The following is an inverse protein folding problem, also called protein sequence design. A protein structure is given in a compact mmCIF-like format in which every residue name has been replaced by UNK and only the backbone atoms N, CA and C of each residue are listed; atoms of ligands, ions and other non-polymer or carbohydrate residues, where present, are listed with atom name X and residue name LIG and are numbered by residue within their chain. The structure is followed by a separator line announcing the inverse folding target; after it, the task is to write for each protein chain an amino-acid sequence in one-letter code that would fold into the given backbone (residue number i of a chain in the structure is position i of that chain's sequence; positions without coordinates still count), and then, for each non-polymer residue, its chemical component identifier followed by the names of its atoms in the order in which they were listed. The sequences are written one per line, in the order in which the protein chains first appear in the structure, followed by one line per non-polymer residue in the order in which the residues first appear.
data_IF_915961563557
#
_entry.id   IF_915961563557
#
_cell.length_a   1.000
_cell.length_b   1.000
_cell.length_c   1.000
_cell.angle_alpha   90.00
_cell.angle_beta   90.00
_cell.angle_gamma   90.00
#
_symmetry.space_group_name_H-M   'P 1'
#
loop_
_entity.id
_entity.type
_entity.pdbx_description
1 polymer ?
#
# COMPACT_ATOMS: atom_id res chain seq x y z
N UNK A 1 -7.84 -24.56 0.21
CA UNK A 1 -7.77 -23.05 -0.39
C UNK A 1 -6.21 -23.00 0.19
N UNK A 2 -4.91 -22.45 -0.33
CA UNK A 2 -3.70 -22.09 0.44
C UNK A 2 -3.83 -20.20 0.44
N UNK A 3 -4.03 -19.88 1.05
CA UNK A 3 -4.00 -18.14 1.29
C UNK A 3 -2.53 -17.32 1.32
N UNK A 4 -2.70 -16.99 0.66
CA UNK A 4 -1.07 -16.04 0.06
C UNK A 4 -0.37 -15.24 0.64
N UNK A 5 1.05 -15.76 1.55
CA UNK A 5 1.63 -15.22 2.62
C UNK A 5 1.42 -13.54 2.86
N UNK A 6 1.50 -12.90 1.54
CA UNK A 6 1.17 -11.45 1.97
C UNK A 6 0.18 -10.75 2.51
N UNK A 7 -0.75 -11.59 2.32
CA UNK A 7 -2.27 -11.29 3.14
C UNK A 7 -2.24 -11.55 4.60
N UNK A 8 -1.58 -12.72 4.93
CA UNK A 8 -1.61 -12.97 6.37
C UNK A 8 -0.29 -12.04 6.81
N UNK A 9 0.73 -11.16 5.96
CA UNK A 9 0.95 -10.10 6.34
C UNK A 9 0.38 -8.89 6.86
N UNK A 10 -0.23 -8.53 6.00
CA UNK A 10 -0.91 -7.40 5.75
C UNK A 10 -2.18 -7.60 7.51
N UNK A 11 -2.58 -8.69 7.63
CA UNK A 11 -3.53 -8.73 8.73
C UNK A 11 -2.70 -8.58 10.08
N UNK A 12 -1.66 -9.52 9.88
CA UNK A 12 -0.92 -9.36 11.30
C UNK A 12 -0.07 -7.76 11.68
N UNK A 13 0.64 -7.27 10.42
CA UNK A 13 0.60 -5.60 10.48
C UNK A 13 -0.20 -4.92 10.91
N UNK A 14 -1.26 -4.93 10.87
CA UNK A 14 -2.93 -4.21 11.17
C UNK A 14 -2.91 -4.52 12.49
N UNK A 15 -2.51 -6.02 12.68
CA UNK A 15 -3.14 -6.64 14.31
C UNK A 15 -2.13 -5.49 15.36
N UNK A 16 -0.67 -5.66 15.07
CA UNK A 16 0.40 -5.02 15.52
C UNK A 16 0.87 -3.62 15.83
N UNK A 17 -0.22 -3.05 14.86
CA UNK A 17 -0.26 -1.33 14.98
C UNK A 17 -1.30 -1.07 15.94
N UNK A 18 -1.13 0.23 16.57
CA UNK A 18 -1.81 0.69 17.63
C UNK A 18 -3.09 1.38 16.73
N UNK A 19 -4.21 1.71 17.20
CA UNK A 19 -5.14 2.54 16.71
C UNK A 19 -4.41 4.34 15.75
N UNK A 20 -4.87 4.59 14.72
CA UNK A 20 -4.21 6.07 14.13
C UNK A 20 -2.81 5.14 13.95
N UNK A 21 -2.23 4.14 13.94
CA UNK A 21 -0.70 3.92 14.11
C UNK A 21 -0.37 4.00 12.03
N UNK A 22 0.47 3.86 11.42
CA UNK A 22 0.87 3.78 10.12
C UNK A 22 1.77 2.88 9.66
N UNK A 23 1.61 2.24 8.79
CA UNK A 23 1.40 0.91 7.55
C UNK A 23 2.18 1.58 6.65
N UNK A 24 3.50 1.10 5.97
CA UNK A 24 4.08 1.20 4.62
C UNK A 24 4.36 -0.21 4.40
N UNK A 25 3.90 -0.80 3.39
CA UNK A 25 4.33 -2.02 3.46
C UNK A 25 4.05 -2.48 1.97
N UNK A 26 5.42 -3.53 1.03
CA UNK A 26 5.65 -3.45 -0.17
C UNK A 26 4.55 -4.92 -0.55
N UNK A 27 3.59 -4.67 -1.42
CA UNK A 27 2.88 -5.88 -1.91
C UNK A 27 2.87 -6.47 -3.38
N UNK A 28 2.65 -7.06 -3.91
CA UNK A 28 2.39 -7.43 -5.37
C UNK A 28 1.47 -6.39 -5.73
N UNK A 29 1.31 -6.27 -6.88
CA UNK A 29 -0.03 -5.87 -7.64
C UNK A 29 -1.15 -6.62 -7.96
N UNK A 30 -0.66 -8.04 -7.49
CA UNK A 30 -1.95 -8.70 -7.76
C UNK A 30 -3.02 -8.64 -6.32
N UNK A 31 -2.72 -8.34 -5.30
CA UNK A 31 -3.14 -8.15 -4.17
C UNK A 31 -4.40 -6.77 -4.34
N UNK A 32 -3.42 -5.31 -5.04
CA UNK A 32 -4.50 -4.31 -5.47
C UNK A 32 -4.97 -4.26 -6.38
N UNK A 33 -5.07 -5.25 -7.11
CA UNK A 33 -6.21 -5.50 -8.82
C UNK A 33 -6.88 -6.53 -8.74
N UNK A 34 -6.50 -7.63 -8.51
CA UNK A 34 -7.02 -8.93 -8.95
C UNK A 34 -8.52 -9.07 -8.28
N UNK A 35 -9.47 -9.56 -8.98
CA UNK A 35 -10.71 -10.09 -8.43
C UNK A 35 -10.75 -10.72 -7.63
N UNK A 36 -10.26 -12.06 -7.35
CA UNK A 36 -9.85 -12.81 -6.31
C UNK A 36 -9.30 -12.39 -4.95
N UNK A 37 -8.86 -11.34 -4.60
CA UNK A 37 -8.32 -10.28 -3.98
C UNK A 37 -8.97 -9.35 -3.34
N UNK A 38 -10.68 -8.88 -3.55
CA UNK A 38 -11.10 -8.20 -3.70
C UNK A 38 -11.80 -8.27 -2.48
N UNK A 39 -11.23 -9.48 -1.49
CA UNK A 39 -11.95 -9.77 -0.09
C UNK A 39 -10.90 -8.88 0.84
N UNK A 40 -9.73 -9.02 0.47
CA UNK A 40 -8.44 -8.09 0.73
C UNK A 40 -8.18 -6.41 1.05
N UNK A 41 -8.94 -5.75 -0.03
CA UNK A 41 -9.13 -4.96 -0.34
C UNK A 41 -10.50 -4.22 0.99
N UNK A 42 -11.62 -5.18 0.89
CA UNK A 42 -12.51 -5.00 1.80
C UNK A 42 -12.46 -4.99 2.80
N UNK A 43 -11.15 -5.83 3.49
CA UNK A 43 -10.80 -6.18 4.66
C UNK A 43 -9.76 -4.52 5.38
N UNK A 44 -9.41 -4.05 4.55
CA UNK A 44 -8.48 -2.93 4.48
C UNK A 44 -9.15 -1.62 4.32
N UNK A 45 -10.09 -1.00 3.42
CA UNK A 45 -11.52 -0.32 3.15
C UNK A 45 -12.41 -0.31 3.62
N UNK A 46 -12.87 -1.59 4.12
CA UNK A 46 -14.11 -1.74 4.17
C UNK A 46 -14.79 -2.05 3.04
N UNK A 47 -16.63 -2.15 3.15
CA UNK A 47 -16.98 -2.30 1.87
C UNK A 47 -18.05 -1.12 1.24
N UNK A 48 -17.60 -0.46 0.12
CA UNK A 48 -18.45 0.60 -0.57
C UNK A 48 -20.18 0.39 -0.09
N UNK A 49 -20.39 1.56 0.41
CA UNK A 49 -22.29 1.28 0.23
C UNK A 49 -22.45 1.84 -1.09
N UNK A 50 -23.43 1.26 -1.87
CA UNK A 50 -24.14 1.38 -3.31
C UNK A 50 -24.85 3.39 -2.79
N UNK A 51 -25.55 3.14 -1.91
CA UNK A 51 -26.45 4.45 -1.46
C UNK A 51 -25.38 5.46 -1.70
N UNK A 52 -24.47 5.54 -0.62
CA UNK A 52 -23.89 6.86 0.28
C UNK A 52 -22.23 6.90 -0.88
N UNK A 53 -21.98 5.81 -1.39
CA UNK A 53 -20.43 5.96 -2.29
C UNK A 53 -19.10 5.71 -0.71
N UNK A 54 -19.83 5.66 0.25
CA UNK A 54 -18.50 5.25 1.04
C UNK A 54 -18.50 4.08 1.35
N UNK A 55 -17.24 3.77 2.12
CA UNK A 55 -16.51 2.65 2.38
C UNK A 55 -16.52 2.53 4.25
N UNK A 56 -17.39 1.32 3.97
CA UNK A 56 -17.94 1.06 5.68
C UNK A 56 -17.22 0.07 6.20
N UNK A 57 -16.83 -0.32 7.12
CA UNK A 57 -16.21 -1.54 7.95
C UNK A 57 -14.67 -1.75 7.61
N UNK A 58 -14.30 -1.08 7.20
CA UNK A 58 -12.95 -1.36 7.27
C UNK A 58 -12.07 -1.22 8.12
N UNK A 59 -10.93 -2.00 7.80
CA UNK A 59 -9.56 -1.75 9.33
C UNK A 59 -8.64 -0.31 9.61
N UNK A 60 -8.87 0.02 8.07
CA UNK A 60 -7.52 0.91 8.33
C UNK A 60 -8.04 2.24 7.33
N UNK A 61 -7.09 3.32 7.06
CA UNK A 61 -7.50 4.37 5.73
C UNK A 61 -6.08 4.18 4.86
N UNK A 62 -6.27 4.05 3.05
CA UNK A 62 -5.67 4.33 2.79
C UNK A 62 -5.48 5.51 2.31
N UNK A 63 -3.65 5.60 2.23
CA UNK A 63 -3.28 7.02 1.69
C UNK A 63 -2.84 7.35 0.87
N UNK A 64 -1.78 6.47 0.54
CA UNK A 64 -1.17 6.16 -1.03
C UNK A 64 -1.07 4.93 -1.55
N UNK A 65 -0.87 5.09 -2.79
CA UNK A 65 -0.86 3.79 -3.16
C UNK A 65 0.77 4.08 -4.80
N UNK A 66 1.89 3.73 -4.36
CA UNK A 66 2.89 3.80 -5.44
C UNK A 66 3.53 2.55 -6.37
N UNK A 67 3.29 2.69 -7.11
CA UNK A 67 3.53 1.71 -7.89
C UNK A 67 5.19 1.58 -8.29
N UNK A 68 6.35 0.48 -8.47
CA UNK A 68 7.62 0.33 -8.30
C UNK A 68 7.38 -0.63 -9.59
N UNK A 69 8.74 0.01 -9.59
CA UNK A 69 9.41 -0.72 -11.46
C UNK A 69 9.63 -1.82 -10.87
N UNK A 70 9.45 -3.00 -12.12
CA UNK A 70 9.59 -4.42 -12.36
C UNK A 70 11.18 -5.21 -11.60
N UNK A 71 12.16 -4.33 -12.04
CA UNK A 71 13.30 -4.36 -11.76
C UNK A 71 13.89 -4.30 -10.04
N UNK A 72 12.72 -3.66 -9.24
CA UNK A 72 13.22 -3.08 -7.73
C UNK A 72 13.34 -4.60 -7.62
N UNK A 73 13.16 -5.75 -7.77
CA UNK A 73 13.39 -6.91 -6.53
C UNK A 73 14.14 -7.83 -7.68
N UNK A 74 14.50 -7.60 -8.83
CA UNK A 74 15.44 -8.52 -9.92
C UNK A 74 16.03 -9.16 -9.52
N UNK A 75 17.24 -8.69 -8.07
CA UNK A 75 18.37 -9.24 -8.08
C UNK A 75 17.85 -10.50 -7.00
N UNK A 76 16.81 -10.26 -6.46
CA UNK A 76 16.20 -11.20 -5.52
C UNK A 76 15.77 -12.42 -5.80
N UNK A 77 15.96 -12.34 -7.15
CA UNK A 77 15.06 -13.40 -8.26
C UNK A 77 13.53 -13.38 -8.47
N UNK A 78 13.08 -12.81 -8.42
CA UNK A 78 11.42 -12.05 -9.09
C UNK A 78 11.45 -10.81 -10.01
N UNK A 79 11.30 -10.68 -10.83
CA UNK A 79 9.95 -9.66 -11.91
C UNK A 79 9.18 -9.27 -11.51
N UNK A 80 8.72 -9.57 -10.46
CA UNK A 80 7.08 -9.29 -10.23
C UNK A 80 6.59 -7.91 -10.24
N UNK A 81 5.99 -7.61 -10.38
CA UNK A 81 5.63 -6.19 -10.35
C UNK A 81 5.02 -6.09 -8.57
N UNK A 82 5.34 -4.54 -8.16
CA UNK A 82 5.09 -4.46 -6.90
C UNK A 82 4.71 -2.81 -6.69
N UNK A 83 4.07 -2.94 -5.60
CA UNK A 83 3.71 -1.51 -5.15
C UNK A 83 3.96 -1.21 -3.86
N UNK A 84 4.12 0.08 -2.90
CA UNK A 84 4.02 0.79 -1.75
C UNK A 84 2.47 0.84 -1.63
N UNK A 85 2.01 0.28 -0.61
CA UNK A 85 0.73 0.42 -0.17
C UNK A 85 0.74 1.31 1.27
N UNK A 86 0.59 2.50 1.20
CA UNK A 86 0.60 3.14 2.91
C UNK A 86 -0.99 3.37 3.52
N UNK A 87 -0.93 2.78 4.54
CA UNK A 87 -2.45 2.91 5.13
C UNK A 87 -2.00 3.78 6.64
N UNK A 88 -2.97 4.16 7.48
CA UNK A 88 -3.25 3.98 8.56
C UNK A 88 -4.25 3.85 9.36
N UNK A 89 -4.12 2.93 10.26
CA UNK A 89 -4.94 2.04 11.18
C UNK A 89 -6.55 3.06 11.56
N UNK A 90 -7.08 3.13 10.93
CA UNK A 90 -8.19 3.46 12.23
C UNK A 90 -8.43 3.82 13.84
N UNK A 91 -8.84 5.18 13.85
CA UNK A 91 -8.45 5.32 15.54
C UNK A 91 -9.56 4.32 16.03
N UNK A 92 -9.53 4.00 17.31
CA UNK A 92 -10.63 3.41 18.61
C UNK A 92 -11.09 4.72 18.69
N UNK A 93 -12.71 3.90 18.98
CA UNK A 93 -13.72 4.49 19.28
C UNK A 93 -13.87 4.70 20.95
N UNK A 94 -14.06 6.29 21.12
CA UNK A 94 -13.40 6.45 22.88
C UNK A 94 -14.67 5.63 23.99
N UNK A 95 -15.74 5.85 22.95
CA UNK A 95 -16.62 5.24 24.05
C UNK A 95 -16.63 3.66 24.01
N UNK A 96 -15.80 3.00 23.00
CA UNK A 96 -16.69 1.72 22.67
C UNK A 96 -15.03 1.43 22.02
N UNK A 97 -14.12 1.14 22.73
CA UNK A 97 -12.81 1.04 22.13
C UNK A 97 -12.60 -0.14 21.71
N UNK A 98 -13.20 -1.56 21.53
CA UNK A 98 -13.32 -2.84 20.69
C UNK A 98 -13.77 -2.03 19.07
N UNK A 99 -14.64 -0.75 18.99
CA UNK A 99 -14.84 -0.41 17.85
C UNK A 99 -13.71 0.82 17.19
N UNK A 100 -13.82 0.63 15.96
CA UNK A 100 -13.35 1.63 15.34
C UNK A 100 -14.10 2.93 14.72
N UNK A 101 -13.72 4.23 14.81
CA UNK A 101 -14.24 5.31 14.77
C UNK A 101 -14.40 5.19 12.91
N UNK A 102 -15.83 5.53 12.58
CA UNK A 102 -16.66 5.58 11.47
C UNK A 102 -15.15 6.62 10.58
N UNK A 103 -14.45 6.96 10.84
CA UNK A 103 -13.76 8.04 9.65
C UNK A 103 -13.75 7.76 8.03
N UNK A 104 -14.31 8.54 7.55
CA UNK A 104 -13.99 8.33 5.75
C UNK A 104 -13.01 8.04 5.14
N UNK A 105 -12.96 7.32 4.22
CA UNK A 105 -11.93 7.06 3.45
C UNK A 105 -11.65 8.49 2.67
N UNK A 106 -10.71 8.72 2.56
CA UNK A 106 -10.16 10.36 1.91
C UNK A 106 -9.48 9.67 0.49
N UNK A 107 -9.55 10.60 -0.32
CA UNK A 107 -8.60 10.62 -1.72
C UNK A 107 -7.10 9.90 -1.76
N UNK A 108 -7.17 9.23 -2.47
CA UNK A 108 -5.75 8.26 -2.51
C UNK A 108 -4.89 8.57 -3.66
N UNK A 109 -3.47 9.27 -2.66
CA UNK A 109 -2.10 9.61 -3.91
C UNK A 109 -2.15 8.12 -4.14
N UNK A 110 -1.56 8.95 -6.01
CA UNK A 110 -1.67 7.45 -6.59
C UNK A 110 -0.18 7.99 -7.34
N UNK A 111 0.88 7.48 -7.47
CA UNK A 111 2.17 7.70 -7.98
C UNK A 111 2.61 6.35 -8.44
N UNK A 112 3.65 6.63 -10.02
CA UNK A 112 4.29 5.51 -10.52
C UNK A 112 5.75 6.12 -10.36
N UNK A 113 6.56 5.13 -10.53
CA UNK A 113 8.09 5.03 -9.79
C UNK A 113 8.58 4.36 -11.03
N UNK A 114 9.00 4.78 -12.20
CA UNK A 114 9.73 4.67 -13.20
C UNK A 114 11.14 3.86 -13.30
N UNK A 115 11.97 4.82 -12.12
CA UNK A 115 13.43 4.49 -11.98
C UNK A 115 13.64 4.87 -10.20
N UNK A 116 14.49 4.25 -9.63
CA UNK A 116 15.17 4.32 -7.91
C UNK A 116 15.85 4.76 -7.97
N UNK A 117 17.01 5.20 -9.26
CA UNK A 117 17.98 5.87 -8.99
C UNK A 117 19.33 4.74 -9.59
N UNK A 118 18.90 3.67 -10.14
CA UNK A 118 19.99 2.38 -10.29
C UNK A 118 19.05 1.81 -11.65
N UNK A 119 19.93 1.27 -12.67
CA UNK A 119 19.75 0.06 -13.12
C UNK A 119 20.33 -0.91 -13.06
N UNK A 120 19.93 -2.52 -13.45
CA UNK A 120 20.44 -3.70 -13.15
C UNK A 120 20.81 -4.26 -14.06
N UNK A 121 22.45 -4.11 -14.25
CA UNK A 121 23.40 -4.75 -14.91
C UNK A 121 24.10 -5.89 -14.59
N UNK A 122 23.97 -7.05 -15.39
CA UNK A 122 25.13 -7.95 -15.07
C UNK A 122 25.00 -8.68 -13.96
N UNK A 123 23.44 -8.72 -13.28
CA UNK A 123 22.86 -8.74 -11.30
C UNK A 123 24.03 -7.68 -10.47
N UNK A 124 24.48 -6.80 -11.07
CA UNK A 124 24.77 -5.98 -10.50
C UNK A 124 23.68 -4.43 -10.45
N UNK A 125 23.30 -3.87 -9.27
CA UNK A 125 23.20 -2.73 -8.98
C UNK A 125 23.78 -1.43 -9.39
N UNK A 126 23.80 -1.13 -10.76
CA UNK A 126 24.40 0.52 -11.70
C UNK A 126 24.07 1.39 -10.92
N UNK A 127 24.32 2.18 -9.67
CA UNK A 127 23.65 3.54 -9.44
C UNK A 127 24.58 4.45 -10.08
N UNK A 128 25.83 4.32 -10.97
CA UNK A 128 26.12 5.55 -11.97
C UNK A 128 25.63 5.84 -12.96
N UNK A 129 24.83 5.08 -13.26
CA UNK A 129 23.57 4.68 -14.78
C UNK A 129 22.92 6.92 -14.95
N UNK A 130 23.70 7.35 -14.15
CA UNK A 130 22.57 8.70 -13.79
C UNK A 130 21.52 8.49 -14.28
N UNK A 131 20.22 7.46 -13.60
CA UNK A 131 19.11 7.29 -13.06
C UNK A 131 19.04 8.19 -12.11
N UNK A 132 17.74 8.59 -12.25
CA UNK A 132 16.86 9.31 -11.13
C UNK A 132 16.20 8.26 -9.97
N UNK A 133 15.95 8.98 -8.79
CA UNK A 133 15.44 8.34 -8.02
C UNK A 133 14.10 8.86 -7.60
N UNK A 134 13.05 8.61 -8.45
CA UNK A 134 12.05 9.34 -8.67
C UNK A 134 10.80 9.25 -7.21
N UNK A 135 11.21 8.13 -6.40
CA UNK A 135 10.82 8.73 -5.06
C UNK A 135 10.47 9.81 -4.03
N UNK A 136 12.07 10.30 -4.07
CA UNK A 136 12.08 12.07 -3.58
C UNK A 136 11.36 12.91 -4.50
N UNK A 137 10.90 12.72 -5.49
CA UNK A 137 9.83 13.12 -6.21
C UNK A 137 8.58 13.17 -5.62
N UNK A 138 8.08 11.90 -5.67
CA UNK A 138 6.56 11.30 -4.98
C UNK A 138 6.76 11.49 -3.67
N UNK A 139 7.19 11.82 -3.02
CA UNK A 139 7.68 11.82 -1.49
C UNK A 139 7.44 13.46 -1.31
N UNK A 140 7.69 14.28 -2.00
CA UNK A 140 7.87 15.72 -2.40
C UNK A 140 6.79 15.81 -2.71
N UNK A 141 5.85 15.31 -2.99
CA UNK A 141 4.59 15.61 -4.18
C UNK A 141 3.41 15.20 -3.18
N UNK A 142 3.63 14.51 -2.37
CA UNK A 142 2.87 13.32 -1.95
C UNK A 142 2.95 14.60 -0.34
N UNK A 143 3.87 15.18 -0.01
CA UNK A 143 3.96 16.51 1.17
C UNK A 143 3.00 17.73 0.52
N UNK A 144 3.37 18.02 -0.74
CA UNK A 144 2.70 19.09 -1.10
C UNK A 144 1.09 19.03 -1.26
N UNK A 145 0.79 17.49 -0.83
CA UNK A 145 -0.84 17.73 -1.42
C UNK A 145 -1.13 17.44 -2.59
N UNK A 146 -0.42 16.86 -3.34
CA UNK A 146 -0.45 16.79 -5.06
C UNK A 146 -1.08 15.58 -5.09
#
# INVERSE_FOLDING_TARGET
ATIDPAVLFIDRCLQLLKPGGRLLIVLPDGILCNSGDRYVREYIMGKKDEKTGEFVGGKAIVKAVISLPSDCFKLSGTGAKTSILYLQKRHANPNQPEQFLPEPQTDVFMAVAETLGYVVKNNIEDYNAGVANDLDKIVSAYKRGE
#
